data_IF_980856573293
#
_entry.id   IF_980856573293
#
_cell.length_a   1.000
_cell.length_b   1.000
_cell.length_c   1.000
_cell.angle_alpha   90.00
_cell.angle_beta   90.00
_cell.angle_gamma   90.00
#
_symmetry.space_group_name_H-M   'P 1'
#
loop_
_entity.id
_entity.type
_entity.pdbx_description
1 polymer ?
#
# COMPACT_ATOMS: atom_id res chain seq x y z
N UNK A 1 13.90 -3.16 -14.94
CA UNK A 1 13.86 -2.11 -13.81
C UNK A 1 13.01 -1.21 -13.27
N UNK A 2 12.44 -0.17 -14.25
CA UNK A 2 11.50 0.67 -14.74
C UNK A 2 10.07 0.24 -13.24
N UNK A 3 9.68 -0.58 -13.68
CA UNK A 3 8.32 -1.24 -13.07
C UNK A 3 8.46 -1.02 -11.44
N UNK A 4 9.90 -1.69 -10.93
CA UNK A 4 10.20 -1.92 -9.77
C UNK A 4 10.48 -0.72 -9.06
N UNK A 5 11.26 0.42 -9.53
CA UNK A 5 11.51 1.99 -9.21
C UNK A 5 10.02 2.35 -8.96
N UNK A 6 9.40 2.79 -10.32
CA UNK A 6 7.91 3.15 -9.81
C UNK A 6 6.69 3.02 -9.00
N UNK A 7 6.67 1.20 -9.18
CA UNK A 7 5.53 0.90 -7.53
C UNK A 7 6.72 1.40 -6.21
N UNK A 8 7.74 0.84 -5.86
CA UNK A 8 8.32 1.50 -4.56
C UNK A 8 7.82 3.00 -4.54
N UNK A 9 8.48 3.41 -5.34
CA UNK A 9 8.07 5.15 -5.14
C UNK A 9 7.30 5.58 -4.63
N UNK A 10 5.94 4.68 -5.56
CA UNK A 10 4.65 5.22 -5.27
C UNK A 10 4.75 4.78 -3.45
N UNK A 11 5.00 3.34 -3.15
CA UNK A 11 4.78 2.70 -1.98
C UNK A 11 5.63 3.68 -0.79
N UNK A 12 6.51 4.59 -1.10
CA UNK A 12 7.39 5.33 -0.55
C UNK A 12 6.80 6.64 -0.13
N UNK A 13 6.56 7.09 -1.17
CA UNK A 13 5.44 8.52 -0.89
C UNK A 13 4.16 8.12 -0.06
N UNK A 14 3.59 7.20 -0.62
CA UNK A 14 2.59 6.54 0.47
C UNK A 14 2.83 6.28 2.12
N UNK A 15 4.06 5.60 2.21
CA UNK A 15 4.24 5.96 3.49
C UNK A 15 5.26 7.43 4.42
N UNK A 16 5.55 8.20 3.48
CA UNK A 16 5.85 9.25 4.11
C UNK A 16 4.77 10.37 4.44
N UNK A 17 3.55 10.34 3.31
CA UNK A 17 2.27 11.10 4.11
C UNK A 17 1.72 10.19 5.17
N UNK A 18 1.15 8.72 5.29
CA UNK A 18 1.08 8.18 6.28
C UNK A 18 1.77 8.63 7.66
N UNK A 19 2.75 8.60 7.33
CA UNK A 19 4.27 8.87 8.94
C UNK A 19 3.71 10.33 9.02
N UNK A 20 3.20 11.31 8.18
CA UNK A 20 3.57 12.72 8.16
C UNK A 20 1.71 12.81 8.69
N UNK A 21 1.18 12.43 8.33
CA UNK A 21 -0.39 12.49 9.08
C UNK A 21 -0.72 12.00 10.26
N UNK A 22 0.04 11.02 10.94
CA UNK A 22 -0.15 9.88 12.14
C UNK A 22 -0.16 10.85 13.27
N UNK A 23 0.63 11.64 13.47
CA UNK A 23 0.43 12.90 14.64
C UNK A 23 -1.10 13.47 15.38
N UNK A 24 -1.52 13.98 13.97
CA UNK A 24 -2.51 14.46 14.10
C UNK A 24 -3.73 13.74 13.75
N UNK A 25 -3.64 12.40 12.95
CA UNK A 25 -4.92 11.54 13.08
C UNK A 25 -5.05 10.82 14.47
N UNK A 26 -3.70 10.88 15.34
CA UNK A 26 -3.59 10.25 16.92
C UNK A 26 -4.47 11.12 17.78
N UNK A 27 -4.21 12.58 17.13
CA UNK A 27 -4.81 13.57 18.16
C UNK A 27 -6.40 13.59 17.94
N UNK A 28 -7.17 14.23 16.63
CA UNK A 28 -7.83 13.88 16.47
C UNK A 28 -8.80 12.58 16.94
N UNK A 29 -8.49 11.51 16.89
CA UNK A 29 -8.74 10.34 16.96
C UNK A 29 -7.76 8.81 17.68
N UNK A 30 -7.84 9.62 18.79
CA UNK A 30 -7.12 8.58 20.10
C UNK A 30 -7.49 7.33 20.65
N UNK A 31 -9.25 6.93 20.27
CA UNK A 31 -9.87 6.17 20.72
C UNK A 31 -9.35 4.56 19.97
N UNK A 32 -9.33 3.81 21.45
CA UNK A 32 -8.65 2.10 21.19
C UNK A 32 -7.55 2.10 20.96
N UNK A 33 -7.05 1.76 19.25
CA UNK A 33 -5.79 1.35 19.07
C UNK A 33 -5.37 2.79 18.58
N UNK A 34 -5.90 4.11 18.02
CA UNK A 34 -6.19 4.88 17.82
C UNK A 34 -5.67 5.07 16.23
N UNK A 35 -5.95 6.59 15.32
CA UNK A 35 -6.28 6.05 14.03
C UNK A 35 -4.31 6.30 13.82
N UNK A 36 -3.44 7.19 14.11
CA UNK A 36 -2.21 7.51 13.79
C UNK A 36 -1.24 6.34 13.75
N UNK A 37 -1.94 5.28 14.61
CA UNK A 37 -1.13 3.52 14.85
C UNK A 37 -1.34 2.74 13.54
N UNK A 38 -2.89 3.06 12.91
CA UNK A 38 -2.63 2.35 11.40
C UNK A 38 -2.21 3.28 10.66
N UNK A 39 -2.29 4.56 10.88
CA UNK A 39 -1.44 4.88 9.35
C UNK A 39 0.40 4.67 10.05
N UNK A 40 0.63 4.84 11.08
CA UNK A 40 2.41 4.14 10.88
C UNK A 40 2.08 2.37 10.82
N UNK A 41 1.41 1.60 11.18
CA UNK A 41 1.53 0.45 10.51
C UNK A 41 1.33 -0.18 8.89
N UNK A 42 0.49 0.73 8.54
CA UNK A 42 0.49 0.57 7.06
C UNK A 42 1.93 1.37 6.72
N UNK A 43 2.67 2.47 6.41
CA UNK A 43 3.18 2.89 6.58
C UNK A 43 4.88 1.97 6.94
N UNK A 44 4.78 1.42 7.66
CA UNK A 44 5.70 0.10 8.02
C UNK A 44 5.77 -1.00 7.13
N UNK A 45 4.43 -1.54 6.71
CA UNK A 45 4.17 -2.26 5.31
C UNK A 45 4.60 -1.43 3.77
N UNK A 46 4.17 -0.85 3.68
CA UNK A 46 4.64 0.30 2.32
C UNK A 46 6.01 0.26 2.47
N UNK A 47 7.00 0.68 3.36
CA UNK A 47 8.18 0.41 2.82
C UNK A 47 9.01 -0.79 3.11
N UNK A 48 8.36 -1.97 4.01
CA UNK A 48 8.69 -3.00 3.87
C UNK A 48 8.65 -3.89 2.27
N UNK A 49 7.27 -3.63 1.71
CA UNK A 49 6.97 -4.03 0.44
C UNK A 49 7.68 -3.08 -0.83
N UNK A 50 7.80 -1.98 -0.69
CA UNK A 50 8.99 -1.13 -1.17
C UNK A 50 10.23 -1.55 -1.83
N UNK A 51 10.57 -1.84 -0.36
CA UNK A 51 11.84 -2.36 -0.30
C UNK A 51 11.96 -3.90 -1.04
N UNK A 52 10.72 -4.76 -0.94
CA UNK A 52 11.29 -6.48 -1.54
C UNK A 52 10.96 -5.89 -2.99
N UNK A 53 10.15 -4.97 -3.32
CA UNK A 53 9.71 -4.99 -4.91
C UNK A 53 11.37 -5.04 -5.33
N UNK A 54 11.75 -3.79 -5.01
CA UNK A 54 12.95 -3.18 -5.36
C UNK A 54 14.28 -3.90 -5.15
N UNK A 55 14.28 -4.74 -4.11
CA UNK A 55 15.60 -6.07 -4.06
C UNK A 55 14.95 -7.27 -4.82
N UNK A 56 13.54 -7.64 -4.99
CA UNK A 56 13.80 -9.10 -5.39
C UNK A 56 12.63 -8.76 -6.82
N UNK A 57 12.00 -7.92 -6.78
CA UNK A 57 10.90 -8.07 -8.45
C UNK A 57 10.41 -9.09 -8.81
N UNK A 58 10.16 -10.19 -7.95
CA UNK A 58 9.66 -11.50 -8.10
C UNK A 58 7.88 -11.37 -8.14
N UNK A 59 7.12 -12.56 -8.31
CA UNK A 59 5.87 -12.20 -8.56
C UNK A 59 5.20 -12.17 -7.44
N UNK A 60 6.26 -12.43 -6.45
CA UNK A 60 5.62 -11.99 -4.87
C UNK A 60 5.82 -10.95 -4.08
N UNK A 61 6.94 -10.43 -5.10
CA UNK A 61 6.97 -9.39 -4.38
C UNK A 61 5.61 -8.42 -4.85
N UNK A 62 5.51 -8.49 -5.80
CA UNK A 62 4.22 -7.67 -6.66
C UNK A 62 3.27 -8.04 -5.92
N UNK A 63 3.04 -9.07 -5.62
CA UNK A 63 2.30 -9.41 -4.83
C UNK A 63 1.46 -8.73 -3.12
N UNK A 64 2.88 -8.60 -2.62
CA UNK A 64 2.93 -8.01 -1.62
C UNK A 64 2.34 -6.38 -1.08
N UNK A 65 3.28 -5.73 -3.00
CA UNK A 65 3.20 -4.35 -3.02
C UNK A 65 1.84 -4.15 -3.35
N UNK A 66 1.19 -5.03 -4.33
CA UNK A 66 -0.21 -4.95 -4.53
C UNK A 66 -1.81 -4.83 -3.52
N UNK A 67 -1.07 -6.19 -2.64
CA UNK A 67 -1.93 -6.05 -1.19
C UNK A 67 -2.11 -4.87 -0.79
N UNK A 68 -0.36 -4.38 0.09
CA UNK A 68 -1.00 -3.19 0.61
C UNK A 68 -1.32 -1.84 -0.34
N UNK A 69 -0.77 -1.35 -1.41
CA UNK A 69 -0.98 -0.20 -1.95
C UNK A 69 -2.69 -0.30 -2.39
N UNK A 70 -3.52 -1.23 -2.58
CA UNK A 70 -4.87 -1.31 -2.77
C UNK A 70 -5.87 -1.09 -1.21
N UNK A 71 -5.03 -1.95 -0.31
CA UNK A 71 -5.78 -1.80 0.89
C UNK A 71 -6.03 -0.43 1.15
N UNK A 72 -4.62 0.41 0.89
CA UNK A 72 -4.31 1.64 1.81
C UNK A 72 -5.32 2.27 0.26
N UNK A 73 -5.63 2.15 -1.09
CA UNK A 73 -6.86 2.99 -1.69
C UNK A 73 -7.95 2.80 -1.36
N UNK A 74 -8.34 1.30 -1.07
CA UNK A 74 -9.66 1.25 -0.86
C UNK A 74 -10.33 1.88 0.64
N UNK A 75 -9.21 1.80 1.57
CA UNK A 75 -9.55 2.60 2.87
C UNK A 75 -9.60 3.86 2.91
N UNK A 76 -8.64 5.18 1.92
CA UNK A 76 -8.70 6.18 1.55
C UNK A 76 -10.17 6.73 1.11
N UNK A 77 -10.23 5.63 0.25
CA UNK A 77 -11.73 5.69 -0.76
C UNK A 77 -13.02 5.55 0.16
N UNK A 78 -12.63 4.39 0.99
CA UNK A 78 -13.97 3.86 1.77
C UNK A 78 -14.59 4.95 2.84
N UNK A 79 -13.15 5.72 3.79
CA UNK A 79 -13.05 6.49 4.64
C UNK A 79 -13.39 7.85 4.20
N UNK A 80 -13.51 8.35 2.73
CA UNK A 80 -14.43 9.43 2.16
C UNK A 80 -15.78 9.27 1.85
N UNK A 81 -16.12 8.18 1.48
CA UNK A 81 -17.66 7.85 0.89
C UNK A 81 -18.78 6.87 1.52
N UNK A 82 -17.89 6.29 2.75
CA UNK A 82 -18.90 5.19 2.97
C UNK A 82 -18.86 6.24 4.85
N UNK A 83 -19.66 6.53 5.50
CA UNK A 83 -19.75 6.65 6.71
C UNK A 83 -19.95 5.38 7.82
N UNK A 84 -18.08 4.95 7.96
CA UNK A 84 -17.41 3.80 8.81
C UNK A 84 -17.70 4.30 10.08
N UNK A 85 -18.44 4.00 11.37
CA UNK A 85 -18.12 4.44 12.87
C UNK A 85 -17.41 3.48 13.46
N UNK A 86 -17.01 3.94 15.38
CA UNK A 86 -16.22 3.49 15.63
C UNK A 86 -16.66 1.43 15.50
N UNK A 87 -15.82 0.71 15.64
CA UNK A 87 -16.05 -0.67 15.99
C UNK A 87 -14.94 -1.42 16.55
N UNK A 88 -15.16 -1.77 17.56
CA UNK A 88 -14.53 -2.73 18.22
C UNK A 88 -13.15 -1.29 19.25
N UNK A 89 -12.04 -2.17 18.59
CA UNK A 89 -10.44 -1.27 18.94
C UNK A 89 -10.53 -0.28 17.87
N UNK A 90 -11.30 0.22 16.96
CA UNK A 90 -10.38 1.28 15.93
C UNK A 90 -12.00 2.25 15.94
N UNK A 91 -11.24 3.51 15.95
CA UNK A 91 -11.86 5.11 16.22
C UNK A 91 -12.72 4.91 14.65
N UNK A 92 -13.76 5.98 14.85
CA UNK A 92 -14.99 6.25 13.60
C UNK A 92 -13.21 6.72 12.54
N UNK A 93 -13.87 6.04 11.30
CA UNK A 93 -13.12 6.08 10.38
C UNK A 93 -13.46 7.49 8.73
N UNK A 94 -14.48 7.55 9.09
CA UNK A 94 -15.36 8.76 7.81
C UNK A 94 -14.44 10.25 8.23
N UNK A 95 -13.83 10.47 6.83
CA UNK A 95 -12.80 11.95 6.54
C UNK A 95 -13.91 12.47 5.48
N UNK A 96 -15.17 13.27 5.17
CA UNK A 96 -15.46 13.57 4.13
C UNK A 96 -14.57 14.99 2.83
N UNK A 97 -13.19 15.34 4.02
CA UNK A 97 -12.64 15.95 3.18
C UNK A 97 -11.65 15.62 2.40
N UNK A 98 -11.68 16.03 1.03
CA UNK A 98 -10.12 16.10 0.21
C UNK A 98 -9.05 17.08 1.01
N UNK A 99 -8.07 16.88 0.85
CA UNK A 99 -6.88 18.13 1.22
C UNK A 99 -5.85 17.00 0.61
N UNK A 100 -4.87 18.21 0.09
CA UNK A 100 -3.67 17.52 -0.48
C UNK A 100 -3.09 16.32 0.29
N UNK A 101 -2.64 16.12 0.71
CA UNK A 101 -1.85 14.76 1.41
C UNK A 101 -2.71 13.52 1.25
N UNK A 102 -3.77 14.03 1.40
CA UNK A 102 -5.02 12.56 1.50
C UNK A 102 -5.30 12.44 -0.41
N UNK A 103 -5.10 13.56 -1.14
CA UNK A 103 -5.28 13.18 -2.68
C UNK A 103 -3.89 12.57 -3.26
N UNK A 104 -2.68 12.84 -2.69
CA UNK A 104 -1.43 12.65 -2.69
C UNK A 104 -1.76 11.12 -2.76
N UNK A 105 -1.50 10.89 -1.65
CA UNK A 105 -2.28 9.31 -0.83
C UNK A 105 -2.58 8.34 -2.07
N UNK A 106 -4.30 8.82 -2.21
CA UNK A 106 -4.94 8.18 -3.01
C UNK A 106 -4.16 8.01 -4.66
N UNK A 107 -3.76 8.69 -4.88
CA UNK A 107 -3.08 8.66 -6.26
C UNK A 107 -1.76 7.78 -5.85
N UNK A 108 -0.87 8.16 -4.93
CA UNK A 108 0.30 7.23 -5.19
C UNK A 108 0.01 5.98 -5.04
N UNK A 109 -1.20 5.44 -4.02
CA UNK A 109 -1.74 3.76 -3.39
C UNK A 109 -2.46 3.16 -4.96
N UNK A 110 -3.24 4.48 -5.54
CA UNK A 110 -3.66 3.88 -6.61
C UNK A 110 -3.00 3.49 -7.79
N UNK A 111 -2.28 4.50 -8.23
CA UNK A 111 -0.89 4.08 -9.28
C UNK A 111 -0.21 2.90 -8.87
N UNK A 112 0.49 3.35 -7.63
CA UNK A 112 1.40 1.85 -6.80
C UNK A 112 0.29 0.20 -7.16
N UNK A 113 -0.66 0.27 -6.74
CA UNK A 113 -1.11 -0.51 -6.91
C UNK A 113 -1.72 -1.10 -8.55
N UNK A 114 -2.24 -0.70 -9.48
CA UNK A 114 -1.97 -0.60 -11.13
C UNK A 114 -0.44 -1.52 -11.65
N UNK A 115 0.46 -0.16 -10.77
CA UNK A 115 2.27 -0.81 -11.29
C UNK A 115 2.25 -2.37 -10.66
N UNK A 116 1.78 -2.53 -9.31
CA UNK A 116 2.42 -3.96 -8.90
C UNK A 116 1.40 -4.58 -9.30
N UNK A 117 0.01 -4.31 -10.06
CA UNK A 117 -0.50 -5.62 -10.62
C UNK A 117 0.13 -5.59 -12.10
N UNK A 118 0.51 -4.89 -12.71
CA UNK A 118 1.12 -4.82 -14.02
C UNK A 118 2.67 -5.67 -13.59
N UNK A 119 3.33 -5.56 -12.63
CA UNK A 119 4.61 -6.37 -12.46
C UNK A 119 3.89 -8.05 -11.90
N UNK A 120 3.26 -7.37 -11.56
CA UNK A 120 2.52 -9.51 -10.74
C UNK A 120 2.63 -10.44 -12.48
N UNK A 121 1.50 -9.93 -13.30
CA UNK A 121 1.46 -10.71 -14.27
C UNK A 121 2.44 -10.32 -15.43
N UNK A 122 3.28 -9.52 -15.39
CA UNK A 122 4.47 -9.56 -16.43
C UNK A 122 5.69 -10.67 -15.59
N UNK A 123 5.63 -10.60 -14.35
CA UNK A 123 6.41 -11.93 -13.73
C UNK A 123 6.40 -12.88 -13.71
N UNK A 124 4.94 -13.40 -13.52
CA UNK A 124 4.27 -14.94 -13.86
C UNK A 124 4.41 -15.45 -15.62
N UNK A 125 4.58 -14.11 -16.07
CA UNK A 125 5.00 -14.54 -17.94
C UNK A 125 6.35 -14.97 -17.74
N UNK A 126 7.20 -14.54 -17.13
CA UNK A 126 8.98 -15.17 -17.03
C UNK A 126 9.05 -16.48 -16.63
N UNK A 127 8.32 -17.31 -16.15
CA UNK A 127 8.37 -18.47 -15.44
C UNK A 127 7.87 -19.51 -16.82
N UNK A 128 8.86 -19.80 -17.57
CA UNK A 128 9.32 -21.00 -18.36
C UNK A 128 10.53 -21.73 -18.37
N UNK A 129 11.28 -22.57 -17.63
CA UNK A 129 12.30 -23.82 -17.50
C UNK A 129 12.74 -24.43 -16.49
N UNK A 130 11.67 -25.37 -16.19
CA UNK A 130 12.08 -26.46 -15.19
C UNK A 130 13.00 -27.11 -16.17
N UNK A 131 14.05 -27.22 -16.05
CA UNK A 131 14.92 -28.06 -17.01
C UNK A 131 14.35 -29.32 -17.09
N UNK A 132 14.40 -30.00 -17.95
CA UNK A 132 14.19 -31.45 -18.15
C UNK A 132 15.28 -32.04 -17.68
N UNK A 133 14.43 -33.67 -17.11
CA UNK A 133 15.95 -34.10 -16.84
C UNK A 133 16.82 -35.03 -18.16
N UNK A 134 18.27 -34.02 -17.90
CA UNK A 134 19.21 -34.63 -18.68
C UNK A 134 18.70 -36.38 -18.70
N UNK A 135 18.13 -36.76 -20.22
CA UNK A 135 18.56 -38.39 -20.10
C UNK A 135 20.03 -38.84 -20.46
N UNK A 136 20.28 -39.35 -19.08
CA UNK A 136 21.59 -40.61 -19.28
C UNK A 136 23.01 -39.99 -19.53
#
# INVERSE_FOLDING_TARGET
MTLRILTAVALFIDAAVHIHLAPGYQAGNPAGIGQGNLFLLESAAAVLAGLYVLLRGSRAAYAVAFAVALSAFVAVVAYRYVNIPAFGPFPAMYEPIWFFEKSLSAVAEGAGAVLAAVGFVRAGRRTPRRRAPSPQ
#
